data_IF_103596849517
#
_entry.id   IF_103596849517
#
_cell.length_a   1.000
_cell.length_b   1.000
_cell.length_c   1.000
_cell.angle_alpha   90.00
_cell.angle_beta   90.00
_cell.angle_gamma   90.00
#
_symmetry.space_group_name_H-M   'P 1'
#
loop_
_entity.id
_entity.type
_entity.pdbx_description
1 polymer ?
#
# COMPACT_ATOMS: atom_id res chain seq x y z
N UNK A 1 8.84 34.27 58.02
CA UNK A 1 7.75 33.83 56.78
C UNK A 1 7.46 33.60 55.94
N UNK A 2 8.57 32.51 55.31
CA UNK A 2 8.92 31.87 53.89
C UNK A 2 9.02 30.11 53.64
N UNK A 3 7.77 29.92 54.97
CA UNK A 3 8.00 28.53 54.44
C UNK A 3 6.36 27.68 54.53
N UNK A 4 5.76 28.58 54.42
CA UNK A 4 3.80 28.73 53.94
C UNK A 4 3.19 28.62 52.60
N UNK A 5 4.47 29.05 51.64
CA UNK A 5 3.98 29.29 50.11
C UNK A 5 4.70 28.14 49.26
N UNK A 6 5.46 27.19 50.40
CA UNK A 6 5.54 25.72 48.94
C UNK A 6 4.70 24.65 49.31
N UNK A 7 3.53 25.35 50.21
CA UNK A 7 2.66 23.98 50.15
C UNK A 7 1.44 23.95 49.20
N UNK A 8 1.08 25.13 48.59
CA UNK A 8 0.12 25.60 48.31
C UNK A 8 0.20 25.36 47.11
N UNK A 9 1.04 25.14 46.45
CA UNK A 9 1.23 24.97 44.45
C UNK A 9 1.64 23.25 44.77
N UNK A 10 1.73 22.86 45.61
CA UNK A 10 1.35 20.93 45.45
C UNK A 10 0.30 20.31 45.20
N UNK A 11 -1.10 21.06 46.06
CA UNK A 11 -2.37 20.95 46.18
C UNK A 11 -3.03 21.26 44.71
N UNK A 12 -2.61 21.93 43.67
CA UNK A 12 -3.48 22.20 42.36
C UNK A 12 -3.09 21.56 41.52
N UNK A 13 -2.06 20.22 41.61
CA UNK A 13 -1.30 19.69 40.38
C UNK A 13 -2.20 18.44 40.35
N UNK A 14 -3.55 17.80 40.92
CA UNK A 14 -3.92 16.82 41.01
C UNK A 14 -5.48 16.99 40.38
N UNK A 15 -5.92 17.56 39.55
CA UNK A 15 -7.47 17.36 38.50
C UNK A 15 -7.09 18.29 37.17
N UNK A 16 -5.75 17.18 36.47
CA UNK A 16 -6.16 17.08 35.06
C UNK A 16 -5.54 16.08 34.28
N UNK A 17 -6.01 14.70 35.45
CA UNK A 17 -5.64 13.69 34.71
C UNK A 17 -6.95 13.68 33.36
N UNK A 18 -6.41 14.35 32.56
CA UNK A 18 -7.18 14.13 30.92
C UNK A 18 -6.50 12.54 30.52
N UNK A 19 -7.73 11.90 31.07
CA UNK A 19 -8.43 10.97 30.25
C UNK A 19 -7.94 10.83 28.91
N UNK A 20 -6.97 10.50 28.48
CA UNK A 20 -6.19 9.73 26.64
C UNK A 20 -6.88 8.70 27.45
N UNK A 21 -8.04 8.25 27.58
CA UNK A 21 -8.54 6.69 26.74
C UNK A 21 -8.51 7.21 25.29
N UNK A 22 -7.08 6.91 24.96
CA UNK A 22 -7.12 5.85 23.11
C UNK A 22 -8.35 5.44 23.47
N UNK A 23 -9.05 5.60 22.28
CA UNK A 23 -10.21 4.85 21.75
C UNK A 23 -9.27 3.33 21.58
N UNK A 24 -8.86 2.68 22.29
CA UNK A 24 -8.92 1.39 22.34
C UNK A 24 -10.89 0.90 22.59
N UNK A 25 -11.37 0.96 21.84
CA UNK A 25 -12.74 0.39 21.39
C UNK A 25 -11.95 -0.79 20.51
N UNK A 26 -12.22 -1.86 21.70
CA UNK A 26 -12.20 -3.46 21.24
C UNK A 26 -13.79 -2.96 20.73
N UNK A 27 -14.16 -2.65 19.69
CA UNK A 27 -15.12 -2.59 18.80
C UNK A 27 -14.51 -4.45 18.11
N UNK A 28 -15.23 -5.01 18.30
CA UNK A 28 -15.22 -5.96 17.76
C UNK A 28 -16.31 -5.62 16.36
N UNK A 29 -14.98 -5.17 15.59
CA UNK A 29 -15.49 -4.10 14.01
C UNK A 29 -16.57 -5.42 13.21
N UNK A 30 -17.36 -5.13 13.46
CA UNK A 30 -18.40 -6.25 12.17
C UNK A 30 -17.77 -5.80 11.32
N UNK A 31 -17.73 -7.18 10.61
CA UNK A 31 -17.04 -6.84 9.33
C UNK A 31 -17.28 -6.06 8.06
N UNK A 32 -16.36 -5.31 7.66
CA UNK A 32 -16.29 -3.65 7.44
C UNK A 32 -17.58 -4.39 5.63
N UNK A 33 -17.73 -5.41 5.80
CA UNK A 33 -18.14 -5.55 4.00
C UNK A 33 -18.89 -6.89 4.00
N UNK A 34 -19.40 -7.50 5.03
CA UNK A 34 -20.36 -8.68 4.84
C UNK A 34 -20.71 -9.15 3.43
N UNK A 35 -20.53 -10.55 3.42
CA UNK A 35 -20.97 -11.32 1.93
C UNK A 35 -22.23 -11.00 1.43
N UNK A 36 -22.21 -10.51 0.95
CA UNK A 36 -23.53 -10.34 -0.24
C UNK A 36 -23.41 -10.49 -1.76
N UNK A 37 -22.94 -10.80 -2.63
CA UNK A 37 -22.75 -11.51 -3.66
C UNK A 37 -22.24 -13.00 -3.58
N UNK A 38 -22.88 -13.67 -5.33
CA UNK A 38 -21.99 -15.42 -5.10
C UNK A 38 -21.67 -15.44 -6.69
N UNK A 39 -20.34 -15.91 -6.68
CA UNK A 39 -19.56 -16.83 -7.31
C UNK A 39 -19.88 -17.99 -7.62
N UNK A 40 -20.26 -19.00 -8.54
CA UNK A 40 -20.27 -20.41 -8.36
C UNK A 40 -18.93 -21.07 -9.27
N UNK A 41 -18.41 -20.02 -10.11
CA UNK A 41 -16.97 -20.49 -10.76
C UNK A 41 -16.36 -19.37 -10.45
N UNK A 42 -15.04 -19.74 -11.36
CA UNK A 42 -13.41 -18.92 -10.97
C UNK A 42 -12.56 -19.27 -9.93
N UNK A 43 -11.65 -18.49 -10.26
CA UNK A 43 -10.77 -19.45 -8.88
C UNK A 43 -10.66 -19.63 -7.98
N UNK A 44 -11.70 -18.32 -7.49
CA UNK A 44 -12.04 -18.65 -5.62
C UNK A 44 -13.52 -18.19 -6.03
N UNK A 45 -14.66 -18.53 -5.08
CA UNK A 45 -16.09 -18.00 -4.60
C UNK A 45 -15.80 -16.25 -4.49
N UNK A 46 -16.72 -15.45 -5.55
CA UNK A 46 -16.15 -14.13 -5.04
C UNK A 46 -18.04 -13.98 -4.16
N UNK A 47 -17.48 -13.43 -3.01
CA UNK A 47 -18.72 -12.63 -2.22
C UNK A 47 -18.96 -11.54 -1.95
N UNK A 48 -17.65 -10.75 -2.07
CA UNK A 48 -17.61 -9.41 -1.72
C UNK A 48 -17.35 -8.37 -2.61
N UNK A 49 -17.67 -7.34 -2.93
CA UNK A 49 -17.28 -6.58 -3.84
C UNK A 49 -16.79 -5.45 -2.87
N UNK A 50 -15.71 -4.52 -3.80
CA UNK A 50 -14.66 -3.52 -3.28
C UNK A 50 -15.17 -2.37 -2.64
N UNK A 51 -15.02 -1.98 -1.98
CA UNK A 51 -15.95 -0.87 -1.24
C UNK A 51 -14.91 0.12 -0.41
N UNK A 52 -14.96 1.50 -0.21
CA UNK A 52 -13.47 2.05 0.64
C UNK A 52 -13.71 1.78 2.31
N UNK A 53 -14.37 1.41 2.63
CA UNK A 53 -14.31 0.14 3.87
C UNK A 53 -13.44 -0.94 3.26
N UNK A 54 -13.68 -1.71 2.74
CA UNK A 54 -12.98 -2.89 2.29
C UNK A 54 -11.39 -2.43 1.93
N UNK A 55 -10.99 -1.20 1.13
CA UNK A 55 -9.45 -0.68 1.26
C UNK A 55 -9.24 -0.12 2.13
N UNK A 56 -10.05 0.41 3.51
CA UNK A 56 -9.19 0.96 4.61
C UNK A 56 -8.52 -0.63 5.49
N UNK A 57 -9.97 -1.58 5.34
CA UNK A 57 -9.53 -2.66 6.28
C UNK A 57 -8.21 -3.32 5.53
N UNK A 58 -8.35 -3.46 4.29
CA UNK A 58 -7.05 -3.67 3.38
C UNK A 58 -5.90 -3.33 4.03
N UNK A 59 -5.57 -1.92 4.05
CA UNK A 59 -4.62 -0.80 4.29
C UNK A 59 -4.07 -1.26 5.89
N UNK A 60 -5.00 -1.62 6.72
CA UNK A 60 -5.15 -1.99 8.25
C UNK A 60 -3.66 -3.25 8.12
N UNK A 61 -4.44 -4.53 7.40
CA UNK A 61 -3.97 -5.64 7.37
C UNK A 61 -2.06 -5.16 6.57
N UNK A 62 -1.86 -4.44 5.69
CA UNK A 62 -0.57 -3.96 5.08
C UNK A 62 -0.03 -3.36 5.97
N UNK A 63 -0.08 -2.51 6.96
CA UNK A 63 0.34 -1.83 7.91
C UNK A 63 0.76 -2.42 9.14
N UNK A 64 -0.24 -3.46 9.66
CA UNK A 64 -0.10 -4.52 10.70
C UNK A 64 1.55 -5.27 10.90
N UNK A 65 1.51 -6.13 9.24
CA UNK A 65 2.70 -6.40 8.23
C UNK A 65 3.77 -5.69 8.50
N UNK A 66 3.71 -4.12 8.11
CA UNK A 66 4.97 -3.46 8.33
C UNK A 66 5.15 -3.02 9.57
N UNK A 67 3.95 -2.99 10.80
CA UNK A 67 4.89 -3.03 12.65
C UNK A 67 5.32 -4.63 12.48
N UNK A 68 4.96 -5.48 12.38
CA UNK A 68 5.53 -6.67 12.80
C UNK A 68 7.03 -6.82 11.70
N UNK A 69 7.40 -6.04 10.98
CA UNK A 69 8.66 -6.07 10.49
C UNK A 69 9.61 -5.46 10.60
N UNK A 70 8.87 -4.11 11.57
CA UNK A 70 10.11 -3.46 11.81
C UNK A 70 10.03 -3.53 13.53
N UNK A 71 9.14 -3.65 14.31
CA UNK A 71 8.93 -4.05 15.89
C UNK A 71 8.66 -5.32 16.32
N UNK A 72 8.61 -6.44 15.73
CA UNK A 72 8.24 -7.65 15.77
C UNK A 72 9.45 -8.26 16.27
N UNK A 73 9.55 -9.59 16.57
CA UNK A 73 10.78 -10.20 17.22
C UNK A 73 11.54 -10.86 16.10
N UNK A 74 12.75 -11.37 16.11
CA UNK A 74 13.71 -11.16 15.21
C UNK A 74 13.23 -12.13 14.04
N UNK A 75 12.60 -13.23 13.76
CA UNK A 75 11.90 -14.05 13.02
C UNK A 75 10.80 -13.19 11.96
N UNK A 76 10.20 -12.13 13.01
CA UNK A 76 8.97 -11.71 12.38
C UNK A 76 9.98 -10.49 11.63
N UNK A 77 10.44 -9.82 12.07
CA UNK A 77 11.48 -8.59 11.34
C UNK A 77 12.46 -9.03 10.02
N UNK A 78 12.82 -10.23 10.11
CA UNK A 78 13.39 -11.19 8.92
C UNK A 78 12.46 -11.63 7.88
N UNK A 79 11.00 -12.48 8.26
CA UNK A 79 10.35 -12.56 7.33
C UNK A 79 10.46 -12.47 6.48
N UNK A 80 10.33 -13.53 5.34
CA UNK A 80 9.70 -13.39 3.71
C UNK A 80 8.36 -13.70 3.64
N UNK A 81 7.72 -13.82 2.41
CA UNK A 81 6.72 -13.83 2.04
C UNK A 81 5.84 -15.23 2.52
N UNK A 82 6.59 -16.08 3.04
CA UNK A 82 6.36 -17.59 3.31
C UNK A 82 5.91 -17.21 5.25
N UNK A 83 6.76 -16.93 5.58
CA UNK A 83 6.35 -16.82 6.85
C UNK A 83 5.84 -15.11 6.95
N UNK A 84 5.07 -14.43 6.29
CA UNK A 84 4.30 -12.94 6.09
C UNK A 84 2.99 -13.91 6.18
N UNK A 85 3.20 -14.56 5.27
CA UNK A 85 1.51 -15.55 5.08
C UNK A 85 1.02 -16.18 5.96
N UNK A 86 2.29 -17.26 6.90
CA UNK A 86 1.82 -18.02 7.83
C UNK A 86 1.95 -17.69 9.26
N UNK A 87 3.02 -16.48 9.68
CA UNK A 87 2.59 -16.49 11.07
C UNK A 87 1.34 -15.87 11.54
N UNK A 88 0.41 -16.23 12.65
CA UNK A 88 -0.60 -15.35 13.21
C UNK A 88 -0.33 -14.02 13.35
N UNK A 89 0.88 -13.91 14.05
CA UNK A 89 1.31 -12.32 14.79
C UNK A 89 1.25 -11.67 13.63
N UNK A 90 1.64 -11.97 12.19
CA UNK A 90 1.92 -10.89 11.14
C UNK A 90 1.04 -10.71 9.85
N UNK A 91 0.31 -12.19 9.98
CA UNK A 91 -0.84 -12.38 9.04
C UNK A 91 -2.39 -11.94 9.43
N UNK A 92 -2.62 -11.16 9.76
CA UNK A 92 -4.52 -10.67 10.43
C UNK A 92 -5.26 -11.40 9.40
N UNK A 93 -5.34 -12.12 8.66
CA UNK A 93 -6.19 -12.84 7.97
C UNK A 93 -6.09 -13.72 8.10
N UNK A 94 -5.03 -14.53 9.51
CA UNK A 94 -5.31 -16.07 9.84
C UNK A 94 -6.18 -15.56 11.09
N UNK A 95 -6.75 -14.82 11.80
CA UNK A 95 -7.40 -14.60 12.52
C UNK A 95 -8.74 -14.58 12.22
N UNK A 96 -9.87 -15.37 12.70
CA UNK A 96 -11.06 -15.29 12.00
C UNK A 96 -11.63 -13.95 12.01
N UNK A 97 -11.83 -13.42 13.08
CA UNK A 97 -12.36 -12.25 13.24
C UNK A 97 -12.19 -10.96 12.80
N UNK A 98 -11.09 -10.48 11.57
CA UNK A 98 -10.45 -9.88 11.04
C UNK A 98 -10.33 -10.40 9.81
N UNK A 99 -10.75 -11.76 9.53
CA UNK A 99 -11.02 -12.64 7.89
C UNK A 99 -12.30 -12.67 7.87
N UNK A 100 -13.50 -12.42 8.79
CA UNK A 100 -14.97 -12.37 8.50
C UNK A 100 -15.26 -13.57 8.43
N UNK A 101 -16.52 -13.55 8.22
CA UNK A 101 -17.28 -14.81 7.61
C UNK A 101 -17.34 -14.58 6.08
N UNK A 102 -17.83 -16.03 5.71
CA UNK A 102 -17.25 -16.44 3.98
C UNK A 102 -16.47 -15.64 3.11
N UNK A 103 -15.45 -15.76 4.13
CA UNK A 103 -14.16 -16.52 3.50
C UNK A 103 -13.45 -17.00 2.86
N UNK A 104 -12.22 -17.14 2.20
CA UNK A 104 -11.77 -18.50 1.59
C UNK A 104 -10.80 -18.78 2.61
N UNK A 105 -10.08 -20.17 2.12
CA UNK A 105 -9.13 -20.68 3.14
C UNK A 105 -7.59 -20.15 2.88
N UNK A 106 -6.83 -20.36 3.58
CA UNK A 106 -5.54 -20.25 3.27
C UNK A 106 -4.85 -20.67 2.23
N UNK A 107 -4.19 -19.66 1.24
CA UNK A 107 -3.18 -20.57 0.39
C UNK A 107 -2.71 -21.91 0.61
N UNK A 108 -2.72 -22.76 -0.18
CA UNK A 108 -1.81 -23.94 0.21
C UNK A 108 -0.15 -23.40 0.04
N UNK A 109 0.58 -24.44 0.75
CA UNK A 109 1.87 -24.29 1.04
C UNK A 109 2.30 -24.46 -0.11
N UNK A 110 1.84 -24.96 -0.83
CA UNK A 110 2.29 -25.22 -2.58
C UNK A 110 2.77 -24.03 -3.11
N UNK A 111 1.21 -23.26 -3.45
CA UNK A 111 1.20 -21.97 -4.00
C UNK A 111 2.23 -21.06 -3.21
N UNK A 112 2.10 -20.80 -1.79
CA UNK A 112 3.10 -20.00 -1.12
C UNK A 112 4.47 -19.86 -1.34
N UNK A 113 4.75 -21.06 -1.82
CA UNK A 113 6.31 -21.73 -1.95
C UNK A 113 6.87 -20.95 -3.20
N UNK A 114 5.77 -21.81 -4.04
CA UNK A 114 5.96 -20.85 -5.68
C UNK A 114 5.74 -19.56 -5.81
N UNK A 115 5.09 -18.60 -5.30
CA UNK A 115 5.07 -17.66 -5.05
C UNK A 115 6.60 -16.53 -4.58
N UNK A 116 6.40 -17.39 -3.36
CA UNK A 116 7.72 -17.05 -2.94
C UNK A 116 8.91 -16.72 -4.06
N UNK A 117 9.01 -17.69 -4.14
CA UNK A 117 10.20 -17.83 -5.45
C UNK A 117 10.26 -16.81 -6.76
N UNK A 118 9.42 -16.24 -7.39
CA UNK A 118 9.03 -15.49 -7.82
C UNK A 118 9.22 -14.02 -7.60
N UNK A 119 9.40 -13.80 -6.14
CA UNK A 119 8.68 -12.38 -6.16
C UNK A 119 9.85 -11.14 -6.24
N UNK A 120 9.49 -10.12 -6.82
CA UNK A 120 10.58 -9.18 -6.96
C UNK A 120 9.39 -8.01 -6.63
N UNK A 121 10.02 -6.58 -6.90
CA UNK A 121 9.31 -5.25 -6.22
C UNK A 121 8.13 -5.19 -6.99
N UNK A 122 8.00 -5.90 -8.09
CA UNK A 122 6.92 -5.60 -8.92
C UNK A 122 5.51 -6.64 -9.06
N UNK A 123 6.24 -7.72 -8.30
CA UNK A 123 5.36 -9.11 -8.42
C UNK A 123 4.85 -9.10 -6.78
N UNK A 124 5.22 -8.35 -5.78
CA UNK A 124 5.12 -8.27 -4.29
C UNK A 124 3.86 -7.01 -4.45
N UNK A 125 3.93 -6.17 -5.10
CA UNK A 125 2.63 -4.93 -5.34
C UNK A 125 1.72 -5.88 -6.25
N UNK A 126 1.78 -6.64 -7.56
CA UNK A 126 0.40 -7.69 -7.68
C UNK A 126 0.12 -8.46 -6.59
N UNK A 127 0.94 -9.30 -6.10
CA UNK A 127 0.60 -10.16 -5.16
C UNK A 127 -0.38 -10.21 -3.86
N UNK A 128 0.43 -9.38 -2.94
CA UNK A 128 -0.35 -8.91 -1.50
C UNK A 128 -1.11 -8.30 -2.00
N UNK A 129 -2.09 -7.27 -2.75
CA UNK A 129 -3.69 -7.53 -2.87
C UNK A 129 -4.06 -8.84 -4.07
N UNK A 130 -4.00 -9.39 -4.27
CA UNK A 130 -4.33 -10.57 -5.24
C UNK A 130 -4.74 -11.54 -4.08
N UNK A 131 -3.62 -11.91 -2.89
CA UNK A 131 -3.70 -12.46 -1.55
C UNK A 131 -5.16 -12.39 -1.21
N UNK A 132 -5.07 -10.97 -0.36
CA UNK A 132 -6.11 -10.22 0.35
C UNK A 132 -7.46 -10.70 -0.09
N UNK A 133 -7.71 -10.53 -1.87
CA UNK A 133 -8.51 -10.33 -2.37
C UNK A 133 -8.94 -12.15 -2.19
N UNK A 134 -8.17 -12.56 -2.91
CA UNK A 134 -8.39 -14.51 -2.30
C UNK A 134 -8.91 -14.85 -1.26
N UNK A 135 -8.33 -14.17 -0.11
CA UNK A 135 -8.59 -14.68 1.26
C UNK A 135 -10.22 -14.12 1.58
N UNK A 136 -10.20 -12.85 1.30
CA UNK A 136 -11.38 -11.89 1.67
C UNK A 136 -12.43 -12.23 0.48
N UNK A 137 -12.65 -13.18 -0.51
CA UNK A 137 -13.73 -13.48 -1.27
C UNK A 137 -14.00 -12.44 -2.17
N UNK A 138 -12.91 -11.62 -2.79
CA UNK A 138 -12.89 -10.30 -3.49
C UNK A 138 -12.86 -10.37 -5.16
N UNK A 139 -13.42 -9.88 -5.73
CA UNK A 139 -12.90 -9.92 -7.66
C UNK A 139 -11.67 -9.38 -7.50
N UNK A 140 -10.79 -10.38 -8.22
CA UNK A 140 -9.33 -9.53 -8.50
C UNK A 140 -9.09 -10.06 -10.35
N UNK A 141 -7.86 -8.90 -10.28
CA UNK A 141 -7.59 -8.73 -12.29
C UNK A 141 -6.08 -8.75 -12.12
N UNK A 142 -5.35 -9.10 -13.17
CA UNK A 142 -4.09 -8.31 -13.58
C UNK A 142 -3.82 -8.26 -14.99
N UNK A 143 -3.20 -6.71 -15.20
CA UNK A 143 -3.30 -6.79 -16.71
C UNK A 143 -2.17 -7.36 -17.59
N UNK A 144 -2.17 -8.27 -18.62
CA UNK A 144 -0.86 -8.56 -19.62
C UNK A 144 -0.60 -7.40 -20.31
N UNK A 145 0.69 -6.68 -20.58
CA UNK A 145 0.79 -5.32 -21.16
C UNK A 145 1.45 -6.12 -22.46
N UNK A 146 1.88 -5.22 -23.71
CA UNK A 146 2.94 -5.40 -24.70
C UNK A 146 3.65 -4.20 -24.42
N UNK A 147 5.07 -4.29 -24.87
CA UNK A 147 5.75 -2.96 -25.24
C UNK A 147 5.21 -2.12 -26.38
N UNK A 148 5.22 -0.42 -25.75
CA UNK A 148 4.60 0.35 -26.85
C UNK A 148 5.96 0.36 -27.55
N UNK A 149 7.60 0.14 -27.17
CA UNK A 149 8.81 0.20 -28.03
C UNK A 149 9.96 -0.50 -27.20
N UNK A 150 10.81 -1.42 -27.50
CA UNK A 150 11.87 -1.87 -26.99
C UNK A 150 11.32 -2.77 -26.05
N UNK A 151 12.27 -3.00 -25.18
CA UNK A 151 12.04 -4.45 -24.19
C UNK A 151 10.44 -3.76 -23.38
N UNK A 152 9.53 -4.19 -23.30
CA UNK A 152 8.67 -4.34 -21.89
C UNK A 152 8.65 -3.74 -20.88
N UNK A 153 10.21 -4.03 -20.08
CA UNK A 153 10.26 -3.59 -18.91
C UNK A 153 10.89 -2.33 -18.85
N UNK A 154 12.06 -1.62 -19.80
CA UNK A 154 12.54 -0.12 -20.14
C UNK A 154 11.73 0.82 -21.36
N UNK A 155 10.55 0.06 -21.64
CA UNK A 155 9.86 0.85 -22.60
C UNK A 155 9.57 2.05 -22.24
N UNK A 156 9.45 3.54 -23.06
CA UNK A 156 8.62 4.59 -22.38
C UNK A 156 7.77 4.45 -22.02
N UNK A 157 6.79 3.29 -22.90
CA UNK A 157 5.40 3.54 -22.34
C UNK A 157 4.83 1.57 -22.66
N UNK A 158 3.62 1.23 -22.23
CA UNK A 158 3.40 -0.05 -22.35
C UNK A 158 1.88 0.07 -22.72
N UNK A 159 1.17 -1.14 -23.29
CA UNK A 159 0.07 -0.93 -24.13
C UNK A 159 -0.92 -2.16 -23.11
N UNK A 160 -2.20 -1.92 -22.67
CA UNK A 160 -2.91 -3.34 -21.95
C UNK A 160 -3.20 -4.17 -22.94
N UNK A 161 -3.38 -5.33 -23.05
CA UNK A 161 -3.80 -6.22 -24.30
C UNK A 161 -4.20 -6.93 -23.53
N UNK A 162 -4.63 -7.72 -22.11
CA UNK A 162 -5.21 -8.70 -21.81
C UNK A 162 -5.66 -8.69 -20.36
N UNK A 163 -6.11 -9.65 -19.66
CA UNK A 163 -5.90 -9.58 -18.30
C UNK A 163 -6.08 -11.09 -17.55
N UNK A 164 -5.19 -11.62 -16.92
CA UNK A 164 -6.07 -12.67 -16.05
C UNK A 164 -6.94 -12.22 -15.03
N UNK A 165 -7.94 -12.65 -14.54
CA UNK A 165 -8.94 -12.61 -13.62
C UNK A 165 -9.88 -13.89 -13.35
N UNK A 166 -9.70 -13.13 -12.12
CA UNK A 166 -10.18 -14.56 -10.64
C UNK A 166 -11.29 -14.86 -11.10
N UNK A 167 -12.66 -14.46 -11.76
CA UNK A 167 -13.94 -15.38 -12.12
C UNK A 167 -13.81 -15.83 -13.19
N UNK A 168 -12.46 -15.98 -14.26
CA UNK A 168 -12.17 -16.80 -15.57
C UNK A 168 -11.18 -18.12 -15.28
N UNK A 169 -10.30 -17.58 -14.37
CA UNK A 169 -9.44 -18.39 -14.28
C UNK A 169 -9.96 -19.66 -13.34
N UNK A 170 -9.41 -21.41 -13.68
CA UNK A 170 -10.00 -22.35 -13.32
C UNK A 170 -9.62 -22.90 -12.06
N UNK A 171 -8.83 -22.07 -11.38
CA UNK A 171 -7.97 -22.23 -9.87
C UNK A 171 -6.80 -20.97 -9.33
N UNK A 172 -7.21 -21.12 -7.98
CA UNK A 172 -6.19 -20.48 -7.25
C UNK A 172 -4.52 -20.43 -7.45
N UNK A 173 -4.18 -21.56 -8.12
CA UNK A 173 -3.20 -21.94 -8.38
C UNK A 173 -2.83 -21.57 -10.46
N UNK A 174 -3.74 -21.82 -10.79
CA UNK A 174 -3.92 -21.44 -12.22
C UNK A 174 -3.91 -19.57 -12.11
N UNK A 175 -4.61 -19.08 -11.64
CA UNK A 175 -4.66 -17.40 -11.18
C UNK A 175 -3.47 -17.08 -10.83
N UNK A 176 -2.49 -16.95 -9.36
CA UNK A 176 -1.52 -16.77 -9.11
C UNK A 176 -0.28 -16.99 -10.27
N UNK A 177 -0.20 -18.33 -10.66
CA UNK A 177 0.68 -18.38 -11.57
C UNK A 177 0.82 -17.82 -13.00
N UNK A 178 -0.48 -17.38 -13.59
CA UNK A 178 -0.93 -16.54 -14.55
C UNK A 178 -0.87 -14.85 -14.78
N UNK A 179 -1.29 -14.75 -12.90
CA UNK A 179 -1.51 -13.30 -12.89
C UNK A 179 0.11 -12.56 -12.58
N UNK A 180 0.40 -12.90 -11.72
CA UNK A 180 1.52 -12.91 -10.81
C UNK A 180 2.91 -13.31 -11.72
N UNK A 181 3.03 -14.89 -12.34
CA UNK A 181 3.98 -14.85 -12.92
C UNK A 181 4.50 -14.20 -14.01
N UNK A 182 3.45 -13.58 -15.14
CA UNK A 182 3.29 -12.52 -15.95
C UNK A 182 3.35 -11.34 -15.76
N UNK A 183 3.13 -10.57 -14.10
CA UNK A 183 3.57 -9.35 -14.28
C UNK A 183 5.11 -9.23 -13.95
N UNK A 184 5.15 -8.17 -14.44
CA UNK A 184 6.53 -7.18 -13.93
C UNK A 184 6.36 -5.50 -14.16
N UNK A 185 7.46 -4.57 -13.69
CA UNK A 185 7.09 -3.64 -13.47
C UNK A 185 6.64 -2.92 -14.01
N UNK A 186 7.17 -3.23 -15.40
CA UNK A 186 6.41 -2.62 -16.94
C UNK A 186 4.73 -2.61 -16.65
N UNK A 187 4.09 -3.38 -15.95
CA UNK A 187 3.18 -2.98 -15.53
C UNK A 187 2.51 -1.62 -15.42
N UNK A 188 3.16 -1.22 -14.67
CA UNK A 188 3.20 0.49 -14.28
C UNK A 188 3.32 1.64 -15.34
N UNK A 189 3.79 1.13 -16.55
CA UNK A 189 4.34 2.33 -17.47
C UNK A 189 3.11 2.02 -18.47
N UNK A 190 2.16 2.33 -18.12
CA UNK A 190 0.68 2.89 -18.68
C UNK A 190 0.39 4.04 -18.29
N UNK A 191 0.42 4.52 -20.15
CA UNK A 191 -0.44 6.20 -20.24
C UNK A 191 -1.41 6.33 -19.72
N UNK A 192 -1.69 7.35 -18.87
CA UNK A 192 -3.50 7.66 -18.58
C UNK A 192 -4.54 7.66 -19.72
N UNK A 193 -3.78 8.15 -20.65
CA UNK A 193 -4.71 9.10 -22.57
C UNK A 193 -4.46 7.78 -23.13
N UNK A 194 -3.55 7.21 -22.96
CA UNK A 194 -3.13 6.17 -23.68
C UNK A 194 -3.93 5.08 -24.20
N UNK A 195 -3.63 4.01 -25.54
CA UNK A 195 -4.19 2.94 -25.83
C UNK A 195 -4.82 2.00 -24.86
N UNK A 196 -6.28 1.62 -24.80
CA UNK A 196 -6.09 0.56 -23.46
C UNK A 196 -5.90 0.70 -21.92
N UNK A 197 -5.92 2.16 -21.94
CA UNK A 197 -5.61 3.03 -20.61
C UNK A 197 -6.31 2.39 -19.66
N UNK A 198 -7.80 2.30 -19.59
CA UNK A 198 -8.50 1.87 -19.20
C UNK A 198 -8.47 0.33 -18.24
N UNK A 199 -7.59 -0.40 -18.77
CA UNK A 199 -7.47 -1.67 -18.40
C UNK A 199 -6.34 -1.91 -17.58
N UNK A 200 -5.85 -0.22 -17.06
CA UNK A 200 -4.30 -0.74 -16.40
C UNK A 200 -4.80 -0.80 -15.15
N UNK A 201 -3.95 -1.94 -14.45
CA UNK A 201 -3.58 -1.96 -12.58
C UNK A 201 -4.12 -1.18 -11.60
N UNK A 202 -3.77 0.20 -11.83
CA UNK A 202 -3.33 1.20 -11.29
C UNK A 202 -3.65 2.50 -11.81
N UNK A 203 -4.21 3.39 -11.18
CA UNK A 203 -4.26 4.86 -11.61
C UNK A 203 -3.67 5.43 -10.48
N UNK A 204 -3.07 6.65 -10.86
CA UNK A 204 -2.90 8.39 -9.62
C UNK A 204 -3.70 8.44 -8.75
N UNK A 205 -2.79 8.39 -7.25
CA UNK A 205 -3.78 8.93 -6.04
C UNK A 205 -3.65 10.21 -5.72
N UNK A 206 -4.88 10.38 -5.13
CA UNK A 206 -4.71 11.79 -4.45
C UNK A 206 -3.69 12.22 -2.96
N UNK A 207 -3.32 12.83 -3.25
CA UNK A 207 -2.67 13.62 -1.80
C UNK A 207 -2.89 13.29 -0.51
N UNK A 208 -3.58 12.87 0.27
CA UNK A 208 -4.46 13.07 1.17
C UNK A 208 -4.41 11.65 2.61
N UNK A 209 -4.36 12.09 4.12
CA UNK A 209 -4.40 10.76 4.16
C UNK A 209 -5.69 9.90 4.35
N UNK A 210 -6.20 10.40 3.37
CA UNK A 210 -7.95 9.10 3.39
C UNK A 210 -7.62 8.65 2.04
N UNK A 211 -7.02 8.58 1.22
CA UNK A 211 -6.86 8.18 -0.06
C UNK A 211 -5.66 7.79 -0.67
N UNK A 212 -4.41 8.30 -0.09
CA UNK A 212 -3.16 7.83 0.36
C UNK A 212 -2.90 6.75 1.55
N UNK A 213 -3.22 5.58 1.43
CA UNK A 213 -3.11 4.65 2.32
C UNK A 213 -2.25 3.56 2.09
N UNK A 214 -1.71 2.84 3.80
CA UNK A 214 -1.44 1.40 3.45
C UNK A 214 -2.13 0.69 1.98
N UNK A 215 -1.08 0.47 0.96
CA UNK A 215 -1.69 -1.11 0.03
C UNK A 215 -1.61 0.24 -0.97
N UNK A 216 -1.11 1.65 -0.76
CA UNK A 216 -1.38 2.65 -2.32
C UNK A 216 0.23 1.75 -2.35
N UNK A 217 0.56 2.06 -4.18
CA UNK A 217 1.81 1.71 -4.50
C UNK A 217 2.41 3.17 -5.07
N UNK A 218 3.69 2.62 -4.88
CA UNK A 218 4.51 3.71 -5.38
C UNK A 218 5.46 3.15 -6.89
N UNK A 219 5.23 3.98 -7.83
CA UNK A 219 6.36 3.33 -8.98
C UNK A 219 7.21 4.41 -9.67
N UNK A 220 8.45 4.49 -9.32
CA UNK A 220 9.36 4.88 -10.01
C UNK A 220 10.47 4.19 -10.56
N UNK A 221 10.59 4.60 -11.96
CA UNK A 221 11.88 3.76 -13.22
C UNK A 221 11.79 2.72 -13.02
N UNK A 222 10.63 1.75 -12.63
CA UNK A 222 11.56 0.14 -12.74
C UNK A 222 11.57 -0.12 -10.99
N UNK A 223 11.01 0.53 -9.93
CA UNK A 223 11.11 -0.05 -9.27
C UNK A 223 9.62 0.35 -8.42
N UNK A 224 9.01 -0.54 -7.73
CA UNK A 224 7.96 -0.53 -7.25
C UNK A 224 8.06 -0.99 -5.80
N UNK A 225 7.02 -0.14 -5.05
CA UNK A 225 6.68 0.09 -3.54
C UNK A 225 5.64 0.08 -2.70
N UNK A 226 5.23 -0.76 -1.96
CA UNK A 226 3.98 -1.14 -1.54
C UNK A 226 4.02 -0.18 -0.19
N UNK A 227 3.21 0.90 0.00
CA UNK A 227 2.91 1.97 1.03
C UNK A 227 2.28 1.27 1.97
N UNK A 228 3.23 1.40 3.40
CA UNK A 228 2.69 0.30 4.42
C UNK A 228 2.40 1.13 5.66
N UNK A 229 2.89 2.55 5.90
CA UNK A 229 2.79 3.27 6.73
C UNK A 229 3.04 4.68 6.80
N UNK A 230 2.14 5.43 6.88
CA UNK A 230 2.41 7.24 7.38
C UNK A 230 2.30 7.68 8.51
N UNK A 231 3.57 7.99 8.80
CA UNK A 231 3.94 9.02 10.22
C UNK A 231 2.97 9.66 10.53
N UNK A 232 2.83 10.32 11.71
CA UNK A 232 2.26 11.50 12.32
C UNK A 232 2.55 12.95 11.83
N UNK A 233 3.76 12.52 11.34
CA UNK A 233 4.65 13.99 10.64
C UNK A 233 4.90 13.87 9.13
N UNK A 234 3.74 12.68 8.43
CA UNK A 234 3.41 12.72 6.94
C UNK A 234 4.73 12.31 6.61
N UNK A 235 5.68 11.53 6.96
CA UNK A 235 6.31 10.79 6.35
C UNK A 235 5.98 8.87 6.06
N UNK A 236 6.41 8.72 4.65
CA UNK A 236 5.64 7.64 4.07
C UNK A 236 6.37 6.13 3.86
N UNK A 237 6.24 5.13 4.38
CA UNK A 237 7.18 4.05 5.07
C UNK A 237 6.95 2.93 3.92
N UNK A 238 7.47 2.45 3.41
CA UNK A 238 7.22 1.24 2.62
C UNK A 238 7.41 -0.04 2.74
N UNK A 239 6.60 -0.92 2.25
CA UNK A 239 7.50 -2.65 2.04
C UNK A 239 8.01 -2.81 0.88
N UNK A 240 9.31 -3.53 0.70
CA UNK A 240 10.08 -3.60 -0.68
C UNK A 240 10.54 -5.04 -1.13
N UNK A 241 10.27 -5.72 -1.82
CA UNK A 241 11.09 -7.13 -1.90
C UNK A 241 12.20 -7.21 -2.98
N UNK A 242 12.89 -7.64 -2.62
CA UNK A 242 14.19 -7.79 -3.63
C UNK A 242 14.48 -8.24 -4.55
N UNK A 243 15.00 -8.21 -5.41
CA UNK A 243 15.20 -9.35 -6.81
C UNK A 243 16.44 -9.87 -6.37
N UNK A 244 17.07 -9.84 -5.22
CA UNK A 244 17.92 -10.90 -4.90
C UNK A 244 17.03 -12.40 -4.63
N UNK A 245 18.40 -13.37 -4.83
CA UNK A 245 17.86 -14.99 -4.95
C UNK A 245 17.36 -15.17 -3.43
N UNK A 246 17.28 -14.58 -2.41
CA UNK A 246 16.91 -14.73 -1.10
C UNK A 246 15.49 -14.02 -1.22
N UNK A 247 15.08 -13.35 -1.64
CA UNK A 247 13.75 -12.31 -1.84
C UNK A 247 13.22 -12.12 -0.73
N UNK A 248 14.05 -11.13 -0.42
CA UNK A 248 14.00 -10.74 0.94
C UNK A 248 12.62 -9.40 0.90
N UNK A 249 11.94 -9.59 2.05
CA UNK A 249 10.80 -8.64 1.92
C UNK A 249 11.65 -7.51 3.41
N UNK A 250 11.58 -6.20 3.19
CA UNK A 250 12.20 -5.28 3.60
C UNK A 250 11.58 -3.89 4.24
N UNK A 251 10.99 -3.50 5.01
CA UNK A 251 10.84 -2.01 5.37
C UNK A 251 11.75 -1.06 4.40
N UNK A 252 11.61 -0.09 4.30
CA UNK A 252 12.40 0.73 3.39
C UNK A 252 11.23 2.74 4.09
N UNK A 253 12.28 3.07 4.68
CA UNK A 253 12.22 3.96 5.62
C UNK A 253 12.59 4.97 4.48
N UNK A 254 11.70 6.05 3.84
CA UNK A 254 12.97 7.43 2.78
C UNK A 254 12.14 7.37 1.88
N UNK A 255 12.18 9.12 1.99
CA UNK A 255 10.99 9.91 0.99
C UNK A 255 12.21 10.11 -0.54
N UNK A 256 13.36 9.09 -0.54
CA UNK A 256 14.00 8.95 -1.79
C UNK A 256 13.05 8.43 -3.12
N UNK A 257 11.83 8.06 -2.49
CA UNK A 257 11.65 7.77 -3.83
C UNK A 257 10.17 8.11 -4.16
N UNK A 258 10.14 9.94 -4.42
CA UNK A 258 9.36 10.42 -5.66
C UNK A 258 9.81 11.39 -6.48
N UNK A 259 11.46 10.97 -6.43
CA UNK A 259 12.29 11.76 -7.11
C UNK A 259 11.76 11.66 -9.02
N UNK A 260 11.78 12.09 -9.76
CA UNK A 260 11.62 11.56 -11.55
C UNK A 260 10.20 11.20 -11.84
N UNK A 261 9.18 12.08 -11.56
CA UNK A 261 7.87 12.23 -11.70
C UNK A 261 8.06 12.57 -12.72
N UNK A 262 7.59 12.48 -14.36
CA UNK A 262 7.20 12.81 -15.10
C UNK A 262 6.06 14.31 -15.10
N UNK A 263 6.18 15.42 -15.40
CA UNK A 263 4.77 16.30 -14.56
C UNK A 263 4.28 16.71 -15.98
N UNK A 264 2.73 16.93 -16.33
CA UNK A 264 2.04 17.29 -17.26
C UNK A 264 2.52 18.42 -17.92
N UNK A 265 2.59 17.70 -19.28
CA UNK A 265 2.99 18.66 -20.53
C UNK A 265 2.23 19.54 -20.90
N UNK A 266 2.93 20.23 -22.28
CA UNK A 266 2.34 21.76 -22.60
C UNK A 266 1.54 20.84 -24.24
N UNK A 267 1.65 19.24 -24.17
CA UNK A 267 0.94 19.12 -25.43
C UNK A 267 -0.62 19.20 -25.32
N UNK A 268 -1.15 20.02 -25.71
CA UNK A 268 -3.05 19.84 -25.82
C UNK A 268 -3.70 18.68 -26.42
N UNK A 269 -2.71 17.43 -27.06
CA UNK A 269 -3.88 16.53 -27.30
C UNK A 269 -3.43 15.52 -26.19
N UNK A 270 -2.03 15.30 -25.64
CA UNK A 270 -2.32 14.51 -24.76
C UNK A 270 -0.82 15.12 -23.12
N UNK A 271 -1.42 15.53 -22.84
CA UNK A 271 -1.05 16.49 -21.45
C UNK A 271 -0.39 15.52 -20.22
N UNK A 272 -0.59 14.19 -20.50
CA UNK A 272 -0.56 13.48 -19.49
C UNK A 272 0.72 12.23 -20.28
N UNK A 273 0.80 12.94 -21.24
CA UNK A 273 1.84 11.44 -21.79
C UNK A 273 3.06 11.55 -21.09
N UNK A 274 3.21 10.14 -20.68
CA UNK A 274 4.43 9.88 -19.65
C UNK A 274 4.07 10.05 -17.93
N UNK A 275 2.77 10.34 -17.83
CA UNK A 275 2.60 10.57 -16.40
C UNK A 275 1.55 9.24 -16.22
N UNK A 276 3.16 8.08 -15.70
CA UNK A 276 2.50 6.96 -15.19
C UNK A 276 3.59 6.75 -14.04
N UNK A 277 4.39 7.70 -13.60
CA UNK A 277 5.24 7.48 -12.49
C UNK A 277 4.39 7.91 -11.12
N UNK A 278 4.66 7.51 -9.87
CA UNK A 278 4.70 8.68 -8.46
C UNK A 278 3.50 7.48 -7.89
N UNK A 279 2.50 8.00 -7.06
CA UNK A 279 2.01 7.21 -6.01
C UNK A 279 0.48 6.92 -6.86
N UNK A 280 0.18 5.61 -6.29
CA UNK A 280 -0.90 5.29 -7.23
C UNK A 280 -1.87 4.07 -6.40
N UNK A 281 -3.14 4.28 -6.63
CA UNK A 281 -4.21 3.09 -6.06
C UNK A 281 -4.28 2.42 -6.93
N UNK A 282 -4.81 0.75 -6.41
CA UNK A 282 -5.26 0.12 -7.20
C UNK A 282 -6.21 0.44 -7.78
N UNK A 283 -6.43 -0.12 -9.02
CA UNK A 283 -7.84 -0.28 -10.14
C UNK A 283 -8.60 -1.51 -9.44
N UNK A 284 -9.17 -1.34 -8.06
CA UNK A 284 -9.80 -2.38 -7.58
C UNK A 284 -11.21 -2.57 -8.37
N UNK A 285 -11.32 -3.82 -8.86
CA UNK A 285 -12.26 -4.31 -9.59
C UNK A 285 -13.33 -4.36 -9.59
N UNK A 286 -15.07 -5.15 -9.99
CA UNK A 286 -16.34 -5.31 -9.75
C UNK A 286 -16.38 -6.22 -10.12
N UNK A 287 -17.44 -6.67 -9.58
CA UNK A 287 -18.12 -8.01 -10.00
C UNK A 287 -19.12 -7.34 -9.88
N UNK A 288 -19.49 -7.50 -11.68
CA UNK A 288 -21.41 -7.12 -12.03
C UNK A 288 -22.43 -8.61 -11.79
N UNK A 289 -23.41 -7.88 -11.01
CA UNK A 289 -24.37 -8.67 -10.48
C UNK A 289 -25.65 -8.87 -11.37
N UNK A 290 -26.54 -10.00 -11.55
CA UNK A 290 -27.84 -10.30 -11.52
C UNK A 290 -28.51 -9.45 -9.97
N UNK A 291 -29.95 -9.37 -10.65
CA UNK A 291 -30.92 -9.00 -9.84
C UNK A 291 -30.71 -10.17 -8.33
N UNK A 292 -30.05 -11.02 -8.65
CA UNK A 292 -30.40 -11.64 -7.27
C UNK A 292 -28.49 -12.07 -6.53
N UNK A 293 -27.33 -11.46 -6.87
CA UNK A 293 -26.48 -10.81 -6.77
C UNK A 293 -25.31 -11.90 -7.30
N UNK A 294 -25.85 -13.08 -7.93
CA UNK A 294 -25.03 -13.65 -9.06
C UNK A 294 -23.96 -13.13 -9.91
N UNK A 295 -22.86 -13.13 -9.70
CA UNK A 295 -22.21 -12.52 -10.59
C UNK A 295 -21.80 -12.98 -11.72
N UNK A 296 -22.12 -12.17 -12.68
CA UNK A 296 -21.56 -12.85 -13.82
C UNK A 296 -20.51 -12.05 -15.19
N UNK A 297 -19.56 -11.14 -14.56
CA UNK A 297 -18.32 -10.83 -14.89
C UNK A 297 -17.47 -10.33 -13.90
N UNK A 298 -16.67 -9.80 -13.95
CA UNK A 298 -15.49 -9.21 -13.21
C UNK A 298 -15.28 -8.22 -14.34
N UNK A 299 -14.81 -7.14 -14.28
CA UNK A 299 -14.52 -5.96 -15.07
C UNK A 299 -13.62 -5.16 -14.27
N UNK A 300 -12.79 -4.37 -14.65
CA UNK A 300 -11.91 -2.62 -14.16
C UNK A 300 -13.12 -1.55 -13.74
N UNK A 301 -12.58 -0.86 -12.84
CA UNK A 301 -13.87 0.35 -12.62
C UNK A 301 -13.20 1.51 -13.95
N UNK A 302 -14.39 2.27 -14.04
CA UNK A 302 -13.74 3.45 -14.86
C UNK A 302 -12.92 4.32 -14.20
N UNK A 303 -12.34 5.05 -14.70
CA UNK A 303 -11.43 6.58 -14.07
C UNK A 303 -12.42 7.06 -12.99
N UNK A 304 -13.34 7.64 -13.32
CA UNK A 304 -14.75 8.00 -13.32
C UNK A 304 -15.20 7.09 -11.76
N UNK A 305 -15.19 5.81 -11.56
CA UNK A 305 -15.45 5.07 -10.96
C UNK A 305 -14.50 5.25 -9.47
N UNK A 306 -13.59 5.44 -9.94
CA UNK A 306 -12.01 5.02 -9.51
C UNK A 306 -12.00 6.55 -8.28
N UNK A 307 -12.94 7.47 -8.73
CA UNK A 307 -12.87 8.67 -7.50
C UNK A 307 -13.25 8.24 -6.36
N UNK A 308 -14.17 7.70 -6.03
CA UNK A 308 -14.75 6.70 -4.77
C UNK A 308 -13.54 6.31 -4.04
N UNK A 309 -12.19 5.86 -4.93
CA UNK A 309 -10.99 5.03 -4.22
C UNK A 309 -9.91 6.31 -4.17
N UNK A 310 -10.19 7.41 -4.95
CA UNK A 310 -9.18 8.57 -4.55
C UNK A 310 -8.66 8.47 -6.06
N UNK A 311 -8.62 8.31 -7.27
CA UNK A 311 -8.18 8.95 -8.36
C UNK A 311 -8.07 10.13 -8.56
N UNK A 312 -6.49 10.64 -8.59
CA UNK A 312 -6.26 12.29 -9.33
C UNK A 312 -5.06 12.05 -9.82
N UNK A 313 -5.05 12.84 -10.48
CA UNK A 313 -3.72 13.41 -11.23
C UNK A 313 -3.10 14.83 -11.02
N UNK A 314 -3.05 14.72 -9.81
CA UNK A 314 -2.69 16.25 -9.54
C UNK A 314 -1.12 16.30 -9.10
N UNK A 315 -0.77 15.33 -8.97
CA UNK A 315 0.78 15.12 -8.76
C UNK A 315 1.45 15.27 -9.79
N UNK A 316 0.68 15.34 -10.79
CA UNK A 316 1.60 15.49 -12.35
C UNK A 316 1.52 17.42 -12.35
N UNK A 317 0.12 17.86 -11.97
CA UNK A 317 0.34 19.46 -11.66
C UNK A 317 1.12 20.13 -11.12
N UNK A 318 1.46 19.58 -9.51
CA UNK A 318 2.38 20.50 -8.74
C UNK A 318 3.59 20.20 -9.16
N UNK A 319 3.61 18.74 -9.70
CA UNK A 319 4.89 18.58 -10.67
C UNK A 319 5.52 19.36 -11.23
N UNK A 320 4.71 19.99 -11.98
CA UNK A 320 4.76 20.87 -13.52
C UNK A 320 4.85 22.32 -12.69
N UNK A 321 3.88 22.65 -11.68
CA UNK A 321 4.17 23.92 -11.10
C UNK A 321 5.45 23.74 -9.96
N UNK A 322 5.79 23.38 -9.66
CA UNK A 322 7.14 23.20 -9.17
C UNK A 322 8.58 23.39 -9.73
N UNK A 323 8.38 22.62 -10.58
CA UNK A 323 9.18 22.52 -11.88
C UNK A 323 9.29 24.31 -12.93
N UNK A 324 8.37 25.05 -12.73
CA UNK A 324 8.13 26.14 -13.41
C UNK A 324 8.76 26.77 -12.54
N UNK A 325 7.86 27.13 -11.44
CA UNK A 325 8.11 28.51 -10.55
C UNK A 325 9.24 28.08 -9.65
N UNK A 326 9.64 26.88 -9.32
CA UNK A 326 10.71 26.52 -7.96
C UNK A 326 9.74 26.18 -6.68
N UNK A 327 8.64 26.63 -7.07
CA UNK A 327 7.94 26.66 -5.29
C UNK A 327 6.24 26.46 -5.79
N UNK A 328 5.18 26.16 -4.93
CA UNK A 328 4.16 26.42 -4.92
C UNK A 328 3.22 26.69 -3.47
N UNK A 329 2.29 27.62 -3.37
CA UNK A 329 1.62 27.94 -1.86
C UNK A 329 0.72 27.10 -1.46
N UNK A 330 0.82 26.57 -0.26
CA UNK A 330 -0.45 25.54 -0.17
C UNK A 330 -0.66 25.78 1.83
N UNK A 331 -1.74 25.87 1.94
CA UNK A 331 -1.91 26.53 3.44
C UNK A 331 -1.23 27.60 4.12
N UNK A 332 -0.55 28.32 3.23
CA UNK A 332 0.09 29.73 3.14
C UNK A 332 1.72 29.37 2.93
N UNK A 333 2.27 28.40 2.96
CA UNK A 333 3.71 27.70 3.21
C UNK A 333 4.15 27.43 1.93
N UNK A 334 5.06 28.02 1.70
CA UNK A 334 6.18 28.10 0.38
C UNK A 334 6.75 26.67 0.16
N UNK A 335 6.16 25.48 -0.17
CA UNK A 335 6.78 24.35 -1.30
C UNK A 335 7.57 24.22 -2.27
N UNK A 336 9.12 23.91 -1.52
CA UNK A 336 9.65 23.65 -3.06
C UNK A 336 10.11 22.04 -3.56
N UNK A 337 9.49 20.92 -2.38
CA UNK A 337 9.27 19.90 -3.13
C UNK A 337 7.96 19.22 -3.21
N UNK A 338 7.94 18.24 -4.22
CA UNK A 338 6.81 17.25 -4.36
C UNK A 338 6.86 16.55 -2.72
N UNK A 339 7.79 16.32 -2.19
CA UNK A 339 8.15 15.81 -1.45
C UNK A 339 7.54 16.29 0.49
N UNK A 340 7.87 17.53 0.12
CA UNK A 340 7.23 18.37 1.76
C UNK A 340 5.83 18.90 1.26
N UNK A 341 4.67 18.97 -0.03
CA UNK A 341 3.75 18.46 -0.43
C UNK A 341 3.28 17.77 0.27
N UNK A 342 3.59 16.28 0.08
CA UNK A 342 3.39 14.70 1.01
C UNK A 342 3.07 15.06 2.46
N UNK A 343 4.62 15.12 2.72
CA UNK A 343 4.71 15.43 4.14
C UNK A 343 3.62 17.06 4.55
N UNK A 344 3.07 17.79 4.24
CA UNK A 344 2.10 18.76 4.42
C UNK A 344 0.70 18.41 4.75
N UNK A 345 0.37 17.42 3.71
CA UNK A 345 -0.91 16.92 3.17
C UNK A 345 -1.26 15.61 4.53
N UNK A 346 0.14 14.93 4.30
CA UNK A 346 -0.32 14.09 5.18
C UNK A 346 -0.12 13.95 6.79
N UNK A 347 0.85 14.93 6.93
CA UNK A 347 0.55 14.92 8.67
C UNK A 347 -0.37 14.87 9.55
N UNK A 348 -0.50 14.48 10.74
CA UNK A 348 -1.46 14.81 11.64
C UNK A 348 -1.39 15.58 12.51
N UNK A 349 -0.10 15.81 12.58
CA UNK A 349 0.50 17.11 13.96
C UNK A 349 0.27 18.57 13.50
N UNK A 350 -0.12 19.22 14.34
CA UNK A 350 0.59 20.51 13.84
C UNK A 350 1.96 21.63 14.20
N UNK A 351 2.23 20.69 15.11
CA UNK A 351 3.96 21.22 15.61
C UNK A 351 4.69 20.11 15.23
N UNK A 352 6.16 20.58 15.00
CA UNK A 352 7.08 18.91 14.98
C UNK A 352 7.31 19.68 16.47
N UNK A 353 7.51 18.36 17.45
CA UNK A 353 8.61 18.38 18.26
C UNK A 353 9.74 17.57 18.25
N UNK A 354 11.23 18.39 17.95
CA UNK A 354 12.17 17.98 17.07
C UNK A 354 13.11 17.48 18.13
N UNK A 355 13.28 17.85 19.57
CA UNK A 355 13.40 16.73 20.58
C UNK A 355 12.98 15.86 20.70
N UNK A 356 11.56 15.76 20.44
CA UNK A 356 11.12 14.59 20.63
C UNK A 356 11.16 13.27 19.82
N UNK A 357 11.33 13.73 18.67
CA UNK A 357 12.15 13.26 17.35
C UNK A 357 13.11 12.39 17.58
N UNK A 358 14.18 13.04 17.94
CA UNK A 358 15.80 12.86 18.02
C UNK A 358 15.95 11.97 18.90
N UNK A 359 15.33 12.16 20.69
CA UNK A 359 15.22 11.34 21.33
C UNK A 359 14.74 9.93 20.84
N UNK A 360 13.12 9.70 20.19
CA UNK A 360 13.08 8.47 19.93
C UNK A 360 13.87 7.65 18.50
N UNK A 361 14.67 8.83 17.63
CA UNK A 361 15.62 8.33 16.98
C UNK A 361 16.48 7.93 16.91
N UNK A 362 17.15 8.70 18.43
CA UNK A 362 18.60 7.99 19.00
C UNK A 362 18.14 6.75 19.86
N UNK A 363 17.47 6.70 20.51
CA UNK A 363 16.79 5.47 21.00
C UNK A 363 16.99 4.18 20.31
N UNK A 364 15.89 4.39 19.17
CA UNK A 364 16.06 3.19 17.76
C UNK A 364 17.21 2.89 17.21
N UNK A 365 17.83 3.99 17.11
CA UNK A 365 19.56 3.55 16.72
C UNK A 365 20.11 2.89 18.17
N UNK A 366 20.02 3.57 19.39
CA UNK A 366 20.52 2.78 19.83
C UNK A 366 20.06 1.00 20.24
N UNK A 367 19.13 0.85 20.06
CA UNK A 367 18.51 -0.42 20.09
C UNK A 367 19.04 -1.25 18.62
N UNK A 368 18.97 -0.57 17.38
CA UNK A 368 19.68 -1.13 16.24
C UNK A 368 20.91 -1.80 16.47
N UNK A 369 21.84 -0.38 17.02
CA UNK A 369 23.44 -1.08 17.10
C UNK A 369 23.41 -2.24 18.65
N UNK A 370 23.15 -2.44 19.61
CA UNK A 370 23.07 -3.47 20.80
C UNK A 370 22.42 -5.11 19.87
N UNK A 371 21.60 -4.59 19.37
CA UNK A 371 20.96 -5.73 18.34
C UNK A 371 21.81 -6.35 17.32
N UNK A 372 22.77 -5.66 16.72
CA UNK A 372 23.61 -5.85 15.94
C UNK A 372 24.95 -6.66 16.60
N UNK A 373 25.19 -5.95 18.08
CA UNK A 373 26.70 -6.54 18.66
C UNK A 373 26.58 -7.83 19.10
N UNK A 374 25.24 -8.12 19.57
CA UNK A 374 24.47 -9.56 19.87
C UNK A 374 24.65 -10.68 18.58
N UNK A 375 24.32 -9.94 17.78
CA UNK A 375 24.21 -10.24 16.59
C UNK A 375 25.98 -11.26 15.99
N UNK A 376 26.93 -9.90 15.79
CA UNK A 376 28.07 -10.33 15.53
C UNK A 376 28.61 -11.30 16.86
N UNK A 377 28.55 -10.81 17.48
CA UNK A 377 29.18 -12.07 18.74
C UNK A 377 28.61 -13.60 18.49
N UNK A 378 27.21 -13.46 18.72
CA UNK A 378 26.18 -14.85 18.60
C UNK A 378 26.89 -15.60 17.12
N UNK A 379 27.49 -15.14 16.18
CA UNK A 379 28.35 -15.59 14.70
C UNK A 379 29.18 -15.41 14.96
N UNK A 380 30.17 -14.93 15.80
CA UNK A 380 31.61 -15.42 15.83
C UNK A 380 32.25 -15.80 17.09
N UNK A 381 31.08 -16.48 17.79
CA UNK A 381 31.35 -17.93 19.02
C UNK A 381 31.09 -19.04 18.16
#
# INVERSE_FOLDING_TARGET
MEKNRLMVRIACLHIVAVLFITCAIAATAADPNPPNIRSTSGAWPIRRQWTPAETRHYAAWVEHIYFMKTRGNVEQRTAKLNRILTDPGMNLLLDPDFLGEGANPQLSAEIIRSMHHLMDCGKFTAFMPAYYAYRRALPWMTATVASGKGDIRTSPYNIPTGSVNSFTSPSPAAFFRNAVGSFISGNYRVNLTGRNAHLSDTVPVAIDRRRLMPGCINYIDGHCLLLAHVSEYGELHFLNCGAAHTRDVFSYNGMNTVSGITPSGNDPDDPLAGCFQGLRVLRYPIAVTDANGRVKQVRRRTNEEMLEFGFSTEQYDIVREISRNHFISEGGLRIESLHDFIRLRMKTVDSIAPLAFMEAYADELLDAYAARVKFVQDAWN
#
